data_IF_260286241332
#
_entry.id   IF_260286241332
#
_cell.length_a   1.000
_cell.length_b   1.000
_cell.length_c   1.000
_cell.angle_alpha   90.00
_cell.angle_beta   90.00
_cell.angle_gamma   90.00
#
_symmetry.space_group_name_H-M   'P 1'
#
loop_
_entity.id
_entity.type
_entity.pdbx_description
1 polymer ?
#
# COMPACT_ATOMS: atom_id res chain seq x y z
N UNK A 1 3.29 9.37 73.04
CA UNK A 1 2.33 8.70 74.41
C UNK A 1 2.59 7.11 74.50
N UNK A 2 2.96 6.38 73.70
CA UNK A 2 3.32 5.12 74.18
C UNK A 2 3.79 4.66 74.83
N UNK A 3 5.13 5.52 74.86
CA UNK A 3 6.01 5.38 76.00
C UNK A 3 5.86 5.75 77.52
N UNK A 4 4.64 6.72 77.71
CA UNK A 4 4.47 7.29 79.01
C UNK A 4 3.04 6.14 79.39
N UNK A 5 2.79 5.63 78.65
CA UNK A 5 1.85 4.65 79.36
C UNK A 5 1.94 3.18 79.66
N UNK A 6 2.90 2.82 78.54
CA UNK A 6 3.78 1.67 78.95
C UNK A 6 4.60 1.71 80.44
N UNK A 7 5.59 2.92 80.83
CA UNK A 7 6.06 3.39 82.14
C UNK A 7 4.92 3.34 83.30
N UNK A 8 3.49 3.54 82.67
CA UNK A 8 2.82 4.10 84.02
C UNK A 8 2.42 2.64 84.20
N UNK A 9 1.65 1.43 83.10
CA UNK A 9 1.64 0.27 83.57
C UNK A 9 2.52 -0.54 83.42
N UNK A 10 4.11 -0.13 83.53
CA UNK A 10 4.73 -1.16 84.43
C UNK A 10 5.08 -1.21 85.83
N UNK A 11 5.14 0.36 86.10
CA UNK A 11 4.50 0.95 87.41
C UNK A 11 3.26 0.96 88.70
N UNK A 12 2.22 0.23 87.52
CA UNK A 12 0.92 -0.20 88.17
C UNK A 12 1.18 -2.13 88.76
N UNK A 13 1.45 -2.23 88.00
CA UNK A 13 1.97 -3.66 87.89
C UNK A 13 3.30 -3.92 88.72
N UNK A 14 4.38 -3.44 88.95
CA UNK A 14 5.16 -3.51 90.47
C UNK A 14 4.42 -3.37 91.43
N UNK A 15 3.63 -2.36 91.57
CA UNK A 15 2.76 -2.25 92.27
C UNK A 15 1.91 -2.80 92.92
N UNK A 16 1.05 -3.86 91.87
CA UNK A 16 0.29 -4.66 92.19
C UNK A 16 1.16 -6.08 93.48
N UNK A 17 2.28 -6.34 92.54
CA UNK A 17 2.93 -7.37 93.37
C UNK A 17 3.56 -7.12 94.76
N UNK A 18 3.89 -5.54 94.87
CA UNK A 18 4.05 -5.10 96.41
C UNK A 18 2.97 -5.23 97.22
N UNK A 19 1.93 -4.53 96.36
CA UNK A 19 0.79 -4.69 97.63
C UNK A 19 0.55 -6.35 97.54
N UNK A 20 0.15 -7.70 96.70
CA UNK A 20 0.34 -8.40 96.85
C UNK A 20 0.76 -9.09 98.16
N UNK A 21 2.41 -9.19 98.01
CA UNK A 21 2.94 -9.19 99.00
C UNK A 21 2.64 -8.89 100.82
N UNK A 22 2.73 -7.49 100.76
CA UNK A 22 2.01 -6.93 102.12
C UNK A 22 0.87 -7.71 102.46
N UNK A 23 -0.27 -8.11 101.53
CA UNK A 23 -1.80 -8.51 101.67
C UNK A 23 -1.43 -10.18 101.69
N UNK A 24 0.06 -10.93 101.55
CA UNK A 24 0.02 -12.03 101.95
C UNK A 24 0.05 -11.97 103.37
N UNK A 25 0.29 -11.66 104.06
CA UNK A 25 0.46 -11.19 105.35
C UNK A 25 -0.01 -11.31 106.58
N UNK A 26 -1.81 -10.84 105.70
CA UNK A 26 -3.09 -10.72 106.50
C UNK A 26 -4.22 -11.48 105.87
N UNK A 27 -3.96 -11.97 104.73
CA UNK A 27 -5.11 -13.01 103.79
C UNK A 27 -4.72 -14.12 103.55
N UNK A 28 -5.51 -15.16 103.28
CA UNK A 28 -5.12 -16.46 102.84
C UNK A 28 -4.03 -16.36 101.09
N UNK A 29 -3.29 -16.75 100.96
CA UNK A 29 -2.50 -16.98 99.28
C UNK A 29 -3.31 -17.36 98.62
N UNK A 30 -4.59 -18.01 98.50
CA UNK A 30 -4.99 -18.31 97.51
C UNK A 30 -6.20 -17.20 96.99
N UNK A 31 -6.70 -16.25 98.07
CA UNK A 31 -7.57 -15.22 97.98
C UNK A 31 -6.58 -13.76 97.30
N UNK A 32 -5.43 -13.72 97.52
CA UNK A 32 -4.50 -13.34 97.09
C UNK A 32 -4.15 -13.42 95.75
N UNK A 33 -3.67 -14.58 95.67
CA UNK A 33 -3.24 -15.30 94.02
C UNK A 33 -4.69 -14.48 93.06
N UNK A 34 -5.72 -14.99 93.39
CA UNK A 34 -7.12 -14.76 93.02
C UNK A 34 -7.14 -13.17 92.42
N UNK A 35 -6.92 -12.64 93.31
CA UNK A 35 -6.82 -10.94 93.35
C UNK A 35 -5.81 -10.89 92.43
N UNK A 36 -4.83 -11.32 91.99
CA UNK A 36 -3.02 -10.91 91.42
C UNK A 36 -4.20 -11.42 90.40
N UNK A 37 -4.74 -12.46 90.15
CA UNK A 37 -4.84 -13.78 88.60
C UNK A 37 -6.19 -12.37 87.79
N UNK A 38 -7.13 -11.44 88.52
CA UNK A 38 -8.23 -10.86 88.04
C UNK A 38 -7.33 -9.23 87.60
N UNK A 39 -6.03 -9.30 88.66
CA UNK A 39 -5.70 -7.75 88.01
C UNK A 39 -4.79 -8.17 86.93
N UNK A 40 -4.43 -8.98 86.74
CA UNK A 40 -3.05 -9.32 84.89
C UNK A 40 -4.07 -9.12 84.43
N UNK A 41 -5.78 -9.99 84.07
CA UNK A 41 -6.57 -10.61 83.09
C UNK A 41 -7.14 -8.81 83.10
N UNK A 42 -7.53 -8.34 83.67
CA UNK A 42 -8.07 -6.87 83.42
C UNK A 42 -6.57 -6.07 82.93
N UNK A 43 -5.27 -5.92 83.55
CA UNK A 43 -4.50 -5.50 82.50
C UNK A 43 -4.20 -6.07 80.92
N UNK A 44 -4.21 -6.95 80.53
CA UNK A 44 -4.34 -7.87 79.77
C UNK A 44 -5.65 -7.57 78.30
N UNK A 45 -6.71 -7.28 79.34
CA UNK A 45 -7.99 -6.30 78.72
C UNK A 45 -7.39 -5.13 78.16
N UNK A 46 -7.21 -4.71 78.99
CA UNK A 46 -6.44 -2.73 78.32
C UNK A 46 -5.49 -2.95 77.70
N UNK A 47 -4.83 -3.59 77.79
CA UNK A 47 -3.86 -3.90 76.45
C UNK A 47 -4.14 -4.04 75.37
N UNK A 48 -5.36 -5.12 75.25
CA UNK A 48 -5.89 -5.54 73.74
C UNK A 48 -7.25 -4.77 73.31
N UNK A 49 -7.89 -4.10 74.03
CA UNK A 49 -8.37 -2.85 74.22
C UNK A 49 -7.93 -1.79 73.31
N UNK A 50 -6.60 -1.29 74.02
CA UNK A 50 -5.93 -0.33 73.25
C UNK A 50 -5.16 -1.01 71.34
N UNK A 51 -4.61 -2.20 71.43
CA UNK A 51 -4.03 -2.45 70.37
C UNK A 51 -5.57 -2.03 69.47
N UNK A 52 -6.74 -2.75 69.76
CA UNK A 52 -7.88 -3.03 68.80
C UNK A 52 -8.13 -1.53 68.39
N UNK A 53 -8.43 -0.54 69.64
CA UNK A 53 -8.29 1.24 69.51
C UNK A 53 -7.14 1.87 68.62
N UNK A 54 -6.17 1.58 68.72
CA UNK A 54 -5.39 2.06 67.73
C UNK A 54 -5.55 1.16 66.40
N UNK A 55 -5.30 0.01 65.95
CA UNK A 55 -6.00 -0.85 65.16
C UNK A 55 -7.28 0.13 64.25
N UNK A 56 -8.58 0.29 64.88
CA UNK A 56 -9.25 1.12 64.74
C UNK A 56 -9.11 2.36 64.04
N UNK A 57 -8.47 3.40 64.74
CA UNK A 57 -7.65 4.58 64.17
C UNK A 57 -6.52 4.37 63.09
N UNK A 58 -6.09 3.61 62.82
CA UNK A 58 -5.79 3.65 61.47
C UNK A 58 -6.58 3.52 60.22
N UNK A 59 -7.29 2.15 60.77
CA UNK A 59 -7.94 1.75 59.39
C UNK A 59 -9.00 2.89 59.49
N UNK A 60 -9.56 3.58 60.44
CA UNK A 60 -10.65 4.35 60.56
C UNK A 60 -9.85 5.70 59.58
N UNK A 61 -8.29 6.13 59.43
CA UNK A 61 -7.99 7.27 58.55
C UNK A 61 -7.33 6.54 57.36
N UNK A 62 -7.06 5.48 57.01
CA UNK A 62 -6.42 4.99 56.32
C UNK A 62 -7.79 4.60 54.97
N UNK A 63 -8.89 4.21 55.82
CA UNK A 63 -10.74 3.93 54.89
C UNK A 63 -10.81 5.56 54.58
N UNK A 64 -11.40 6.62 55.30
CA UNK A 64 -11.12 7.70 54.86
C UNK A 64 -10.63 8.47 54.00
N UNK A 65 -9.18 7.93 54.05
CA UNK A 65 -7.97 8.67 52.67
C UNK A 65 -7.94 7.74 51.41
N UNK A 66 -8.54 6.91 51.71
CA UNK A 66 -9.03 5.63 50.43
C UNK A 66 -10.57 5.94 49.82
N UNK A 67 -11.42 6.67 50.47
CA UNK A 67 -12.84 7.01 50.09
C UNK A 67 -12.80 8.10 49.29
N UNK A 68 -12.16 9.05 49.77
CA UNK A 68 -11.49 10.78 49.15
C UNK A 68 -10.69 10.23 47.84
N UNK A 69 -9.78 9.24 47.92
CA UNK A 69 -9.29 8.90 46.72
C UNK A 69 -10.25 8.27 45.80
N UNK A 70 -11.06 7.05 45.96
CA UNK A 70 -12.06 6.93 45.46
C UNK A 70 -13.02 7.63 44.71
N UNK A 71 -13.45 9.41 45.63
CA UNK A 71 -14.65 9.80 44.95
C UNK A 71 -13.79 11.04 43.85
N UNK A 72 -12.39 10.87 44.30
CA UNK A 72 -11.54 12.01 43.16
C UNK A 72 -11.38 11.07 41.91
N UNK A 73 -11.31 9.84 41.90
CA UNK A 73 -10.82 9.40 41.00
C UNK A 73 -12.56 8.62 39.65
N UNK A 74 -13.62 8.43 40.15
CA UNK A 74 -14.84 8.64 40.02
C UNK A 74 -14.91 9.72 38.86
N UNK A 75 -14.63 10.70 38.94
CA UNK A 75 -15.00 11.50 37.80
C UNK A 75 -13.82 11.25 36.77
N UNK A 76 -13.00 10.65 37.02
CA UNK A 76 -11.78 10.53 36.05
C UNK A 76 -12.06 9.36 35.10
N UNK A 77 -12.58 8.17 35.86
CA UNK A 77 -13.02 7.21 35.31
C UNK A 77 -14.29 7.27 34.24
N UNK A 78 -14.82 8.08 34.97
CA UNK A 78 -16.35 8.22 34.21
C UNK A 78 -15.73 9.27 32.83
N UNK A 79 -14.84 10.29 33.34
CA UNK A 79 -14.47 10.88 31.69
C UNK A 79 -14.08 10.22 31.05
N UNK A 80 -12.95 9.34 31.02
CA UNK A 80 -12.70 8.28 30.48
C UNK A 80 -13.97 7.21 29.45
N UNK A 81 -14.68 6.61 30.33
CA UNK A 81 -15.49 6.07 29.42
C UNK A 81 -16.74 6.57 28.80
N UNK A 82 -16.78 7.67 29.41
CA UNK A 82 -18.00 8.54 28.89
C UNK A 82 -17.72 9.93 28.01
N UNK A 83 -16.54 10.02 28.03
CA UNK A 83 -16.05 11.60 27.62
C UNK A 83 -16.37 12.16 28.62
N UNK A 84 -15.82 13.63 28.74
CA UNK A 84 -16.00 15.15 30.00
C UNK A 84 -15.89 16.04 29.19
N UNK A 85 -16.30 17.33 29.65
CA UNK A 85 -15.77 18.60 29.19
C UNK A 85 -15.60 18.84 30.64
N UNK A 86 -15.49 18.57 31.55
CA UNK A 86 -14.61 19.30 32.94
C UNK A 86 -13.00 19.20 32.83
N UNK A 87 -12.52 20.63 32.52
CA UNK A 87 -11.21 20.71 31.94
C UNK A 87 -10.58 20.11 33.80
N UNK A 88 -10.93 20.58 34.35
CA UNK A 88 -10.46 19.98 35.84
C UNK A 88 -9.68 18.51 35.63
N UNK A 89 -10.98 17.67 35.01
CA UNK A 89 -10.91 16.14 34.81
C UNK A 89 -9.58 15.95 33.45
N UNK A 90 -9.70 16.78 32.70
CA UNK A 90 -9.00 16.52 31.27
C UNK A 90 -7.40 16.76 31.86
N UNK A 91 -7.30 18.16 32.40
CA UNK A 91 -5.78 18.65 33.21
C UNK A 91 -5.16 17.29 33.98
N UNK A 92 -6.58 16.90 34.74
CA UNK A 92 -5.34 15.77 35.30
C UNK A 92 -4.97 14.19 34.79
N UNK A 93 -5.78 14.08 33.69
CA UNK A 93 -5.65 13.07 32.64
C UNK A 93 -4.19 13.50 32.13
N UNK A 94 -3.93 14.45 31.21
CA UNK A 94 -3.23 14.82 30.45
C UNK A 94 -1.42 15.49 31.52
N UNK A 95 -1.95 15.25 33.19
CA UNK A 95 -0.75 15.68 33.95
C UNK A 95 -0.52 14.03 34.17
N UNK A 96 -0.97 13.28 34.01
CA UNK A 96 -1.27 11.91 34.09
C UNK A 96 -0.31 10.92 32.92
N UNK A 97 0.09 12.14 31.77
CA UNK A 97 0.65 11.69 30.47
C UNK A 97 -0.66 10.98 29.89
N UNK A 98 -1.64 10.51 29.83
CA UNK A 98 -2.65 9.78 29.03
C UNK A 98 -3.23 11.09 28.40
N UNK A 99 -2.64 10.33 26.71
CA UNK A 99 -2.96 11.10 25.57
C UNK A 99 -4.73 11.23 25.45
N UNK A 100 -4.77 12.49 25.85
CA UNK A 100 -5.97 13.21 25.34
C UNK A 100 -6.31 13.40 24.22
N UNK A 101 -7.80 13.03 23.31
CA UNK A 101 -8.15 13.36 21.85
C UNK A 101 -9.28 14.05 22.59
N UNK A 102 -9.26 15.07 22.18
CA UNK A 102 -10.62 15.89 21.86
C UNK A 102 -11.20 16.06 20.73
N UNK A 103 -12.71 15.94 20.87
CA UNK A 103 -13.56 16.12 19.49
C UNK A 103 -13.35 17.94 18.81
N UNK A 104 -12.82 17.50 17.62
CA UNK A 104 -12.30 18.15 16.82
C UNK A 104 -13.89 19.32 16.42
N UNK A 105 -13.92 20.37 16.38
CA UNK A 105 -14.97 21.41 16.40
C UNK A 105 -15.61 22.14 17.14
N UNK A 106 -14.82 21.50 18.38
CA UNK A 106 -15.24 22.64 19.51
C UNK A 106 -14.69 24.02 19.48
N UNK A 107 -15.90 25.41 19.17
CA UNK A 107 -15.16 26.62 18.88
C UNK A 107 -14.30 26.95 19.86
N UNK A 108 -13.90 28.09 20.41
CA UNK A 108 -12.91 28.62 21.26
C UNK A 108 -14.37 29.17 22.73
N UNK A 109 -15.51 28.86 22.28
CA UNK A 109 -16.72 28.97 22.84
C UNK A 109 -17.18 28.27 23.79
N UNK A 110 -16.84 26.56 23.59
CA UNK A 110 -17.23 25.51 24.23
C UNK A 110 -15.94 24.73 24.58
N UNK A 111 -15.41 24.56 25.92
CA UNK A 111 -14.10 23.92 25.37
C UNK A 111 -14.55 22.48 25.32
N UNK A 112 -13.91 21.78 24.25
CA UNK A 112 -13.80 20.68 23.71
C UNK A 112 -14.27 19.68 24.54
N UNK A 113 -15.02 18.61 24.23
CA UNK A 113 -15.02 17.05 24.75
C UNK A 113 -14.31 16.37 24.52
N UNK A 114 -13.90 15.83 25.63
CA UNK A 114 -12.78 14.70 25.41
C UNK A 114 -13.46 13.40 24.58
N UNK A 115 -12.70 12.95 24.25
CA UNK A 115 -13.75 11.39 23.80
C UNK A 115 -13.68 10.11 24.41
N UNK A 116 -14.25 9.42 24.28
CA UNK A 116 -14.69 8.13 25.45
C UNK A 116 -13.66 7.63 25.18
N UNK A 117 -13.31 6.24 25.87
CA UNK A 117 -12.92 5.32 25.26
C UNK A 117 -13.30 4.10 24.36
N UNK A 118 -15.45 4.37 24.55
CA UNK A 118 -16.13 4.31 23.79
C UNK A 118 -16.24 4.82 22.36
N UNK A 119 -15.93 5.99 22.31
CA UNK A 119 -15.99 6.71 20.73
C UNK A 119 -14.53 6.45 20.19
N UNK A 120 -13.52 6.09 20.92
CA UNK A 120 -12.73 5.95 20.10
C UNK A 120 -12.30 4.02 19.74
N UNK A 121 -13.05 3.13 20.73
CA UNK A 121 -13.00 2.12 19.78
C UNK A 121 -13.92 1.89 18.71
N UNK A 122 -14.78 2.92 18.92
CA UNK A 122 -15.74 2.68 18.03
C UNK A 122 -15.47 3.22 16.66
N UNK A 123 -14.54 4.66 16.98
CA UNK A 123 -13.52 5.18 15.58
C UNK A 123 -12.03 3.96 15.00
N UNK A 124 -11.66 3.78 15.86
CA UNK A 124 -10.76 2.59 15.54
C UNK A 124 -11.78 1.70 14.65
N UNK A 125 -13.03 0.73 15.32
CA UNK A 125 -13.74 -0.15 14.51
C UNK A 125 -13.91 0.24 12.93
N UNK A 126 -14.19 1.48 12.94
CA UNK A 126 -14.83 2.29 11.58
C UNK A 126 -13.54 2.33 10.81
N UNK A 127 -12.14 2.66 11.34
CA UNK A 127 -10.76 2.53 10.74
C UNK A 127 -10.59 1.27 10.31
N UNK A 128 -10.44 0.89 11.44
CA UNK A 128 -9.99 -0.83 11.13
C UNK A 128 -11.63 -1.59 9.76
N UNK A 129 -12.38 -1.51 9.96
CA UNK A 129 -13.47 -1.78 9.18
C UNK A 129 -13.27 -1.33 7.38
N UNK A 130 -12.65 0.13 7.53
CA UNK A 130 -12.54 0.86 6.56
C UNK A 130 -11.22 0.17 5.19
N UNK A 131 -10.23 0.27 6.50
CA UNK A 131 -8.51 -0.91 5.97
C UNK A 131 -8.79 -2.09 5.71
N UNK A 132 -9.89 -2.80 6.16
CA UNK A 132 -9.61 -4.35 5.66
C UNK A 132 -8.59 -4.71 7.43
N UNK A 133 -8.69 -6.21 7.12
CA UNK A 133 -7.24 -6.98 7.58
C UNK A 133 -6.00 -6.38 6.94
N UNK A 134 -4.67 -6.41 7.48
CA UNK A 134 -3.65 -6.28 6.98
C UNK A 134 -2.34 -7.84 7.57
N UNK A 135 -1.73 -8.40 6.57
CA UNK A 135 -0.78 -9.63 7.19
C UNK A 135 0.26 -8.50 6.04
N UNK A 136 1.19 -8.79 7.19
CA UNK A 136 2.93 -7.89 7.03
C UNK A 136 3.70 -9.62 7.08
N UNK A 137 4.43 -9.24 6.15
CA UNK A 137 5.81 -10.33 5.98
C UNK A 137 5.43 -11.35 5.13
N UNK A 138 4.38 -11.66 4.52
CA UNK A 138 3.84 -12.74 3.59
C UNK A 138 5.41 -13.10 2.85
N UNK A 139 5.57 -14.21 2.75
CA UNK A 139 7.04 -14.32 2.02
C UNK A 139 6.23 -15.34 1.11
N UNK A 140 6.79 -15.63 -0.50
CA UNK A 140 6.61 -16.86 -1.37
C UNK A 140 7.44 -17.78 -0.80
N UNK A 141 6.48 -18.89 -0.69
CA UNK A 141 6.85 -19.90 -0.74
C UNK A 141 7.13 -20.72 -2.20
N UNK A 142 6.55 -20.84 -3.10
CA UNK A 142 6.61 -21.02 -4.69
C UNK A 142 5.60 -20.23 -5.42
N UNK A 143 5.81 -20.22 -6.92
CA UNK A 143 5.40 -20.46 -7.97
C UNK A 143 4.69 -21.55 -9.02
N UNK A 144 3.32 -21.89 -9.09
CA UNK A 144 3.02 -23.67 -10.05
C UNK A 144 2.17 -22.94 -10.93
N UNK A 145 2.37 -23.11 -12.46
CA UNK A 145 1.15 -22.69 -13.21
C UNK A 145 -0.08 -21.62 -13.00
N UNK A 146 1.03 -20.59 -12.48
CA UNK A 146 0.39 -19.15 -11.90
C UNK A 146 -0.47 -19.05 -10.68
N UNK A 147 -0.38 -19.98 -9.91
CA UNK A 147 -0.71 -20.02 -8.38
C UNK A 147 0.41 -19.96 -8.29
N UNK A 148 0.02 -18.67 -6.79
CA UNK A 148 0.82 -18.24 -5.63
C UNK A 148 1.32 -19.30 -4.93
N UNK A 149 1.96 -19.86 -4.19
CA UNK A 149 1.80 -20.01 -2.49
C UNK A 149 2.69 -19.43 -1.61
N UNK A 150 2.06 -18.90 -0.45
CA UNK A 150 2.72 -18.07 0.48
C UNK A 150 2.57 -18.66 1.58
N UNK A 151 3.38 -18.23 2.33
CA UNK A 151 3.18 -18.07 4.29
C UNK A 151 2.84 -16.70 4.73
N UNK A 152 2.10 -16.63 5.61
CA UNK A 152 1.53 -15.72 6.49
C UNK A 152 2.05 -16.06 8.03
N UNK A 153 2.87 -15.41 8.30
CA UNK A 153 3.65 -15.99 9.82
C UNK A 153 2.77 -15.19 10.88
N UNK A 154 1.63 -14.69 10.68
CA UNK A 154 0.91 -13.31 11.85
C UNK A 154 0.27 -13.14 11.09
N UNK A 155 -1.33 -12.97 11.78
CA UNK A 155 -1.54 -13.50 13.15
C UNK A 155 -1.91 -15.13 12.69
N UNK A 156 -1.80 -15.81 14.27
CA UNK A 156 -2.15 -17.35 13.81
C UNK A 156 -3.20 -18.00 14.77
N UNK A 157 -4.84 -18.13 14.38
CA UNK A 157 -4.72 -18.68 12.40
C UNK A 157 -5.18 -17.13 11.96
N UNK A 158 -4.58 -16.58 10.83
CA UNK A 158 -4.73 -15.50 10.22
C UNK A 158 -5.83 -14.98 9.35
N UNK A 159 -6.89 -15.97 9.85
CA UNK A 159 -8.31 -15.38 9.16
C UNK A 159 -8.46 -15.22 7.94
N UNK A 160 -7.77 -15.20 6.69
CA UNK A 160 -7.88 -15.20 5.71
C UNK A 160 -8.92 -16.48 5.48
N UNK A 161 -10.24 -16.57 4.07
CA UNK A 161 -10.58 -17.44 3.56
C UNK A 161 -10.55 -17.57 2.14
N UNK A 162 -10.66 -18.47 1.96
CA UNK A 162 -11.17 -19.22 0.47
C UNK A 162 -11.70 -18.39 0.11
N UNK A 163 -11.40 -18.03 -1.40
CA UNK A 163 -12.16 -16.84 -2.10
C UNK A 163 -12.63 -15.34 -1.97
N UNK A 164 -11.47 -15.00 -0.71
CA UNK A 164 -11.16 -13.72 -0.41
C UNK A 164 -10.33 -12.84 -1.54
N UNK A 165 -10.64 -11.78 -1.67
CA UNK A 165 -9.70 -10.81 -2.83
C UNK A 165 -8.83 -10.15 -1.81
N UNK A 166 -7.38 -10.17 -2.48
CA UNK A 166 -6.41 -9.71 -1.40
C UNK A 166 -5.64 -8.84 -2.35
N UNK A 167 -4.90 -7.30 -2.23
CA UNK A 167 -4.57 -6.53 -2.82
C UNK A 167 -3.00 -7.00 -1.90
N UNK A 168 -2.15 -7.17 -2.71
CA UNK A 168 -0.90 -7.43 -2.51
C UNK A 168 0.16 -6.75 -3.03
N UNK A 169 1.01 -6.61 -2.23
CA UNK A 169 2.37 -4.93 -2.22
C UNK A 169 3.46 -5.81 -1.66
N UNK A 170 4.60 -4.96 -2.43
CA UNK A 170 6.01 -5.62 -1.62
C UNK A 170 6.13 -4.74 -0.89
N UNK A 171 6.80 -5.31 0.64
CA UNK A 171 7.25 -4.76 1.66
C UNK A 171 8.70 -4.24 1.47
N UNK A 172 8.85 -2.83 1.90
CA UNK A 172 10.54 -2.48 1.99
C UNK A 172 10.59 -0.94 2.31
N UNK A 173 11.71 -0.17 2.19
CA UNK A 173 11.87 0.92 2.25
C UNK A 173 11.47 1.72 1.13
N UNK A 174 10.68 2.99 0.89
CA UNK A 174 10.85 3.97 -0.32
C UNK A 174 12.08 3.77 -0.65
N UNK A 175 12.43 3.56 -1.85
CA UNK A 175 13.64 3.91 -2.81
C UNK A 175 13.79 5.42 -3.23
N UNK A 176 14.96 5.52 -3.88
CA UNK A 176 14.93 6.90 -4.25
C UNK A 176 14.46 6.98 -5.16
N UNK A 177 14.12 8.52 -5.68
CA UNK A 177 13.89 8.99 -7.01
C UNK A 177 13.97 8.27 -7.95
N UNK A 178 14.80 8.02 -8.04
CA UNK A 178 16.02 6.49 -9.61
C UNK A 178 15.74 5.31 -9.32
N UNK A 179 15.36 4.70 -7.95
CA UNK A 179 15.09 3.19 -7.94
C UNK A 179 13.90 2.77 -7.61
N UNK A 180 13.50 1.46 -8.14
CA UNK A 180 12.20 0.97 -7.96
C UNK A 180 11.88 0.40 -6.76
N UNK A 181 11.23 1.70 -6.29
CA UNK A 181 10.72 1.17 -4.63
C UNK A 181 9.62 -0.22 -4.64
N UNK A 182 9.27 -0.36 -3.46
CA UNK A 182 8.07 -1.42 -2.92
C UNK A 182 7.23 -0.73 -3.85
N UNK A 183 6.53 -2.01 -4.74
CA UNK A 183 5.21 -1.39 -5.79
C UNK A 183 4.32 -2.22 -5.31
N UNK A 184 2.88 -1.77 -6.20
CA UNK A 184 1.51 -2.68 -6.41
C UNK A 184 2.39 -3.76 -7.39
N UNK A 185 1.61 -5.32 -6.59
CA UNK A 185 1.99 -6.15 -7.44
C UNK A 185 0.62 -6.58 -8.23
N UNK A 186 -0.34 -6.73 -7.54
CA UNK A 186 -1.83 -7.10 -7.76
C UNK A 186 -2.88 -7.58 -6.90
N UNK A 187 -4.20 -8.02 -7.80
CA UNK A 187 -5.39 -8.26 -6.93
C UNK A 187 -5.25 -9.72 -7.36
N UNK A 188 -5.36 -10.47 -5.93
CA UNK A 188 -5.38 -11.99 -6.20
C UNK A 188 -6.56 -12.05 -5.35
N UNK A 189 -7.08 -13.23 -5.70
CA UNK A 189 -8.20 -14.19 -5.41
C UNK A 189 -7.50 -15.47 -4.55
N UNK A 190 -7.98 -15.80 -2.63
CA UNK A 190 -7.42 -16.89 -2.57
C UNK A 190 -7.68 -17.94 -3.19
N UNK A 191 -7.19 -19.24 -3.62
CA UNK A 191 -7.77 -20.24 -3.75
C UNK A 191 -7.89 -21.57 -2.76
N UNK A 192 -6.94 -21.49 -2.13
CA UNK A 192 -7.03 -22.47 -0.90
C UNK A 192 -6.11 -21.82 0.72
N UNK A 193 -6.17 -22.29 1.60
CA UNK A 193 -6.00 -22.09 2.88
C UNK A 193 -5.75 -23.11 3.61
N UNK A 194 -4.31 -23.43 4.46
CA UNK A 194 -4.36 -24.60 4.86
C UNK A 194 -2.76 -24.19 5.93
N UNK A 195 -3.49 -23.87 7.26
CA UNK A 195 -2.76 -23.28 8.27
C UNK A 195 -2.02 -22.06 8.12
N UNK A 196 -0.64 -21.60 7.89
CA UNK A 196 -0.02 -20.16 7.79
C UNK A 196 -0.11 -20.16 6.21
N UNK A 197 -0.48 -21.64 5.34
CA UNK A 197 -0.03 -21.43 4.05
C UNK A 197 -1.05 -20.55 3.57
N UNK A 198 -0.87 -20.06 2.54
CA UNK A 198 -2.13 -19.23 1.28
C UNK A 198 -1.91 -19.45 -0.16
N UNK A 199 -2.76 -20.21 -0.82
CA UNK A 199 -2.44 -20.51 -2.20
C UNK A 199 -3.03 -18.67 -2.81
N UNK A 200 -2.60 -18.26 -3.63
CA UNK A 200 -3.36 -16.95 -4.38
C UNK A 200 -3.58 -17.08 -5.62
N UNK A 201 -4.38 -17.19 -6.40
CA UNK A 201 -4.49 -16.92 -8.11
C UNK A 201 -4.59 -15.69 -8.48
N UNK A 202 -4.26 -15.19 -9.48
CA UNK A 202 -4.11 -13.72 -9.86
C UNK A 202 -6.02 -13.12 -10.61
N UNK A 203 -6.63 -12.24 -9.79
CA UNK A 203 -7.60 -12.04 -10.30
C UNK A 203 -7.82 -11.50 -11.73
N UNK A 204 -7.22 -11.45 -12.55
CA UNK A 204 -6.72 -10.82 -13.73
C UNK A 204 -5.74 -11.93 -14.86
N UNK A 205 -6.02 -11.90 -15.83
CA UNK A 205 -4.64 -12.29 -17.02
C UNK A 205 -3.37 -11.84 -16.04
N UNK A 206 -2.30 -12.05 -16.11
CA UNK A 206 -0.79 -12.04 -15.72
C UNK A 206 -0.42 -12.67 -17.13
N UNK A 207 0.35 -11.11 -17.57
CA UNK A 207 1.38 -11.23 -18.39
C UNK A 207 2.73 -11.99 -17.90
N UNK A 208 3.64 -12.15 -18.95
CA UNK A 208 4.50 -13.17 -18.74
C UNK A 208 5.34 -12.35 -18.32
N UNK A 209 5.83 -11.06 -18.22
CA UNK A 209 6.19 -9.94 -17.06
C UNK A 209 6.19 -9.77 -16.20
N UNK A 210 4.73 -9.73 -15.52
CA UNK A 210 4.46 -9.86 -14.31
C UNK A 210 5.15 -11.08 -13.16
N UNK A 211 4.37 -12.56 -14.19
CA UNK A 211 5.29 -13.70 -13.83
C UNK A 211 6.59 -13.67 -13.72
N UNK A 212 7.07 -13.27 -14.63
CA UNK A 212 8.49 -12.98 -14.55
C UNK A 212 9.46 -11.67 -13.34
N UNK A 213 8.79 -11.17 -12.79
CA UNK A 213 8.81 -9.87 -11.69
C UNK A 213 8.50 -10.99 -10.43
N UNK A 214 7.54 -11.79 -10.33
CA UNK A 214 6.71 -12.29 -9.11
C UNK A 214 8.27 -13.32 -8.56
N UNK A 215 9.00 -14.10 -9.99
CA UNK A 215 10.32 -14.72 -9.82
C UNK A 215 11.34 -14.34 -9.14
N UNK A 216 11.17 -13.11 -9.14
CA UNK A 216 12.62 -12.11 -8.93
C UNK A 216 12.40 -11.26 -7.72
N UNK A 217 10.90 -11.51 -7.29
CA UNK A 217 11.01 -10.81 -6.15
C UNK A 217 11.43 -11.38 -4.86
N UNK A 218 12.60 -10.99 -4.45
CA UNK A 218 12.86 -12.02 -2.76
C UNK A 218 12.30 -10.89 -1.57
N UNK A 219 11.32 -9.67 -2.18
CA UNK A 219 11.12 -8.89 -0.73
C UNK A 219 9.75 -9.71 -0.20
N UNK A 220 9.63 -9.67 0.98
CA UNK A 220 8.55 -9.72 2.01
C UNK A 220 7.33 -9.04 1.32
N UNK A 221 5.76 -9.73 1.33
CA UNK A 221 4.58 -9.06 1.00
C UNK A 221 4.20 -8.57 1.79
N UNK A 222 3.19 -7.28 1.71
CA UNK A 222 2.06 -6.95 2.61
C UNK A 222 0.93 -7.53 1.71
N UNK A 223 -0.07 -8.23 2.56
CA UNK A 223 -1.39 -8.55 2.08
C UNK A 223 -2.60 -7.15 2.78
N UNK A 224 -3.52 -6.74 1.55
CA UNK A 224 -4.29 -6.14 2.42
C UNK A 224 -5.75 -6.89 1.76
N UNK A 225 -6.92 -7.04 2.45
CA UNK A 225 -7.97 -6.96 2.50
C UNK A 225 -8.98 -6.21 1.98
N UNK A 226 -8.48 -4.85 2.17
CA UNK A 226 -8.90 -3.75 1.05
C UNK A 226 -8.18 -2.78 0.93
N UNK A 227 -8.46 -2.22 -0.60
CA UNK A 227 -7.13 -1.64 -0.55
C UNK A 227 -7.49 -0.07 -0.32
N UNK A 228 -6.43 0.37 0.12
CA UNK A 228 -6.55 1.62 1.04
C UNK A 228 -6.83 3.13 0.25
N UNK A 229 -7.79 3.46 1.21
CA UNK A 229 -8.52 4.32 0.51
C UNK A 229 -8.00 5.79 0.48
N UNK A 230 -7.80 6.45 -0.42
CA UNK A 230 -7.39 7.79 -0.12
C UNK A 230 -8.31 8.65 0.16
N UNK A 231 -7.63 9.55 2.01
CA UNK A 231 -8.68 10.15 2.52
C UNK A 231 -7.81 11.12 2.59
N UNK A 232 -8.77 12.21 2.75
CA UNK A 232 -8.01 13.49 3.11
C UNK A 232 -7.69 13.65 4.31
N UNK A 233 -6.32 14.20 5.04
CA UNK A 233 -5.83 14.37 6.37
C UNK A 233 -6.43 14.49 7.32
N UNK A 234 -7.60 15.42 7.04
CA UNK A 234 -8.64 15.67 7.66
C UNK A 234 -9.54 14.98 8.52
N UNK A 235 -9.81 13.97 7.62
CA UNK A 235 -10.57 12.93 7.97
C UNK A 235 -9.83 11.38 8.65
N UNK A 236 -8.74 11.69 9.89
CA UNK A 236 -8.65 10.36 10.52
C UNK A 236 -7.42 10.16 10.40
N UNK A 237 -6.77 10.17 9.52
CA UNK A 237 -5.13 9.39 8.23
C UNK A 237 -4.38 10.93 8.29
N UNK A 238 -3.68 10.49 9.55
CA UNK A 238 -2.43 11.59 9.90
C UNK A 238 -1.15 10.42 9.22
N UNK A 239 -1.16 9.76 8.38
CA UNK A 239 -0.03 9.00 7.80
C UNK A 239 0.71 10.24 6.82
N UNK A 240 0.46 10.78 6.48
CA UNK A 240 1.17 12.22 5.34
C UNK A 240 1.54 13.42 6.01
N UNK A 241 0.62 13.63 7.25
CA UNK A 241 0.78 15.35 8.08
C UNK A 241 2.12 15.26 8.57
N UNK A 242 2.47 14.72 9.31
CA UNK A 242 3.97 14.60 9.93
C UNK A 242 5.13 14.90 9.07
N UNK A 243 4.74 14.17 7.92
CA UNK A 243 6.14 14.45 6.53
C UNK A 243 6.02 15.09 6.37
N UNK A 244 7.74 15.68 6.11
CA UNK A 244 8.01 16.88 5.70
C UNK A 244 8.15 17.03 3.88
N UNK A 245 7.54 18.48 3.51
CA UNK A 245 7.83 18.49 2.04
C UNK A 245 8.58 17.60 1.35
N UNK A 246 10.17 17.31 1.91
CA UNK A 246 11.04 17.43 1.22
C UNK A 246 11.08 14.99 1.04
N UNK A 247 10.22 14.44 2.42
CA UNK A 247 10.28 13.25 2.11
C UNK A 247 8.73 12.88 1.14
N UNK A 248 7.97 14.16 1.78
CA UNK A 248 6.86 13.90 0.70
C UNK A 248 6.91 13.61 -0.93
N UNK A 249 8.50 14.37 -1.48
CA UNK A 249 8.66 14.22 -2.66
C UNK A 249 9.27 13.05 -3.10
N UNK A 250 9.82 12.36 -2.15
CA UNK A 250 10.56 11.02 -1.70
C UNK A 250 9.58 9.96 -1.98
N UNK A 251 8.71 9.96 -1.39
CA UNK A 251 6.97 8.95 -1.45
C UNK A 251 6.61 9.05 -2.54
N UNK A 252 6.05 10.26 -2.82
CA UNK A 252 4.78 10.67 -3.51
C UNK A 252 5.24 10.58 -5.35
N UNK A 253 5.00 10.17 -6.16
CA UNK A 253 5.65 10.58 -7.74
C UNK A 253 5.18 12.60 -7.79
N UNK A 254 6.30 12.85 -8.53
CA UNK A 254 6.44 14.28 -8.69
C UNK A 254 5.58 15.04 -9.48
N UNK A 255 4.96 14.17 -10.09
CA UNK A 255 3.09 14.84 -10.83
C UNK A 255 2.23 14.81 -9.62
N UNK A 256 1.97 14.28 -8.67
CA UNK A 256 0.92 14.13 -7.47
C UNK A 256 1.31 15.03 -6.30
N UNK A 257 2.86 15.14 -6.12
CA UNK A 257 3.38 15.75 -5.21
C UNK A 257 2.30 17.02 -4.45
N UNK A 258 2.92 17.90 -5.53
CA UNK A 258 2.34 19.38 -5.85
C UNK A 258 0.66 19.10 -4.81
N UNK A 259 -0.14 18.71 -5.50
CA UNK A 259 -1.76 18.14 -4.96
C UNK A 259 -1.51 18.15 -3.63
N UNK A 260 -0.69 17.15 -3.00
CA UNK A 260 -0.49 16.51 -1.74
C UNK A 260 0.12 18.48 -0.95
N UNK A 261 0.91 18.83 -1.30
CA UNK A 261 1.56 20.24 -0.60
C UNK A 261 0.71 21.31 -0.55
N UNK A 262 -0.07 21.42 -1.23
CA UNK A 262 -1.05 22.12 -1.74
C UNK A 262 -2.51 21.96 -0.97
N UNK A 263 -2.97 20.46 -0.36
CA UNK A 263 -3.80 20.14 0.65
C UNK A 263 -4.13 20.93 1.28
N UNK A 264 -5.43 21.63 1.72
CA UNK A 264 -6.09 22.79 2.75
C UNK A 264 -4.97 23.81 2.70
N UNK A 265 -3.48 24.39 1.90
CA UNK A 265 -3.74 25.40 1.39
C UNK A 265 -4.75 26.60 0.48
N UNK A 266 -4.37 27.97 0.71
CA UNK A 266 -5.05 28.77 -0.57
C UNK A 266 -5.34 28.26 -1.55
N UNK A 267 -6.69 28.44 -2.10
CA UNK A 267 -6.10 28.50 -3.87
C UNK A 267 -6.04 29.18 -4.44
N UNK A 268 -5.21 28.42 -5.67
CA UNK A 268 -4.67 29.56 -6.98
C UNK A 268 -5.63 29.46 -8.12
N UNK A 269 -5.97 30.88 -8.63
CA UNK A 269 -6.03 31.09 -9.70
C UNK A 269 -5.69 29.86 -11.11
N UNK A 270 -7.09 29.41 -11.20
CA UNK A 270 -7.04 28.05 -12.27
C UNK A 270 -7.20 26.85 -11.37
N UNK A 271 -7.67 26.80 -10.26
CA UNK A 271 -7.65 25.48 -9.89
C UNK A 271 -9.31 25.36 -9.94
N UNK A 272 -9.76 24.18 -10.64
CA UNK A 272 -10.53 23.47 -10.71
C UNK A 272 -12.27 23.64 -9.46
N UNK A 273 -13.11 24.15 -9.58
CA UNK A 273 -14.11 24.18 -8.51
C UNK A 273 -14.01 23.37 -8.13
N UNK A 274 -13.97 21.75 -8.74
CA UNK A 274 -13.99 20.59 -7.57
C UNK A 274 -13.25 20.45 -6.73
N UNK A 275 -11.74 20.93 -6.94
CA UNK A 275 -10.75 21.28 -5.72
C UNK A 275 -10.45 21.99 -5.04
N UNK A 276 -11.28 23.26 -4.68
CA UNK A 276 -12.30 24.15 -3.84
C UNK A 276 -13.08 23.63 -2.64
N UNK A 277 -12.70 24.16 -1.66
CA UNK A 277 -13.87 23.85 -0.51
C UNK A 277 -13.53 25.40 0.16
N UNK A 278 -14.81 26.10 0.66
CA UNK A 278 -15.59 27.54 0.41
C UNK A 278 -15.29 27.22 2.70
N UNK A 279 -14.64 28.12 3.22
CA UNK A 279 -14.99 28.27 4.32
C UNK A 279 -15.41 29.39 5.12
N UNK A 280 -16.65 30.01 5.94
CA UNK A 280 -17.11 31.23 6.70
C UNK A 280 -16.11 31.42 6.87
N UNK A 281 -16.95 32.77 8.06
CA UNK A 281 -15.17 33.68 8.91
C UNK A 281 -15.24 32.97 10.02
N UNK A 282 -15.93 32.07 10.41
CA UNK A 282 -16.35 31.26 11.68
C UNK A 282 -15.31 29.83 10.78
N UNK A 283 -14.62 29.30 10.14
CA UNK A 283 -14.22 28.48 9.71
C UNK A 283 -15.56 27.37 9.36
N UNK A 284 -16.19 27.50 9.06
CA UNK A 284 -17.33 26.34 9.14
C UNK A 284 -16.73 26.08 7.64
N UNK A 285 -17.55 24.70 7.10
CA UNK A 285 -17.14 24.26 5.93
C UNK A 285 -19.03 24.85 5.22
N UNK A 286 -18.26 25.70 4.42
CA UNK A 286 -19.69 26.48 3.34
C UNK A 286 -19.99 25.29 2.39
N UNK A 287 -20.97 24.95 1.85
CA UNK A 287 -21.37 24.19 0.79
C UNK A 287 -21.13 24.83 -1.00
N UNK A 288 -20.92 24.16 -1.94
CA UNK A 288 -20.61 24.41 -2.64
C UNK A 288 -21.99 25.44 -3.31
N UNK A 289 -22.76 25.09 -3.34
CA UNK A 289 -24.31 26.07 -3.44
C UNK A 289 -23.99 27.35 -3.03
N UNK A 290 -23.64 27.87 -1.71
CA UNK A 290 -23.80 28.72 -1.17
C UNK A 290 -22.16 29.59 -0.92
N UNK A 291 -21.27 29.49 -1.66
CA UNK A 291 -20.10 30.17 -1.45
C UNK A 291 -19.94 30.99 -1.92
N UNK A 292 -21.12 31.83 -1.91
CA UNK A 292 -21.04 33.48 -1.75
C UNK A 292 -20.70 34.13 -0.49
N UNK A 293 -21.34 33.19 0.49
CA UNK A 293 -20.72 32.90 1.92
C UNK A 293 -19.50 33.09 2.41
N UNK A 294 -18.57 32.62 1.43
CA UNK A 294 -17.01 31.58 1.82
C UNK A 294 -16.46 33.18 1.93
N UNK A 295 -15.27 33.11 3.07
CA UNK A 295 -14.73 34.49 3.02
C UNK A 295 -12.82 33.68 2.64
N UNK A 296 -13.02 32.55 2.80
CA UNK A 296 -11.96 31.57 2.76
C UNK A 296 -11.52 30.46 1.60
N UNK A 297 -10.98 30.51 0.39
CA UNK A 297 -11.13 28.97 -0.28
C UNK A 297 -9.84 28.51 0.01
N UNK A 298 -9.67 26.85 0.55
CA UNK A 298 -8.70 26.14 0.80
C UNK A 298 -8.75 25.07 -0.65
N UNK A 299 -7.58 25.04 -1.30
CA UNK A 299 -7.53 23.57 -2.02
C UNK A 299 -7.54 22.43 -0.87
N UNK A 300 -8.46 21.48 -2.17
CA UNK A 300 -9.19 20.10 -1.85
C UNK A 300 -8.16 19.24 -2.77
N UNK A 301 -7.67 18.31 -2.75
CA UNK A 301 -7.10 17.63 -3.94
C UNK A 301 -8.11 16.58 -4.22
N UNK A 302 -8.12 16.14 -5.45
CA UNK A 302 -9.65 15.17 -5.78
C UNK A 302 -8.87 13.40 -5.13
N UNK A 303 -9.62 12.63 -4.39
CA UNK A 303 -10.22 11.97 -3.88
C UNK A 303 -9.74 10.89 -4.93
N UNK A 304 -8.38 9.69 -4.92
CA UNK A 304 -8.44 8.81 -6.06
C UNK A 304 -9.13 7.01 -5.26
N UNK A 305 -10.20 6.49 -6.36
CA UNK A 305 -10.14 5.54 -6.10
C UNK A 305 -9.56 4.04 -6.87
N UNK A 306 -7.90 4.11 -5.91
CA UNK A 306 -7.17 3.32 -6.25
C UNK A 306 -7.47 2.01 -6.83
N UNK A 307 -8.58 1.72 -6.65
CA UNK A 307 -8.55 0.35 -6.74
C UNK A 307 -9.14 0.36 -8.31
N UNK A 308 -10.14 1.48 -8.51
CA UNK A 308 -10.49 1.16 -9.87
C UNK A 308 -9.31 1.77 -10.67
N UNK A 309 -8.96 2.81 -10.44
CA UNK A 309 -7.33 3.59 -11.17
C UNK A 309 -6.75 2.13 -11.42
N UNK A 310 -6.36 0.98 -10.63
CA UNK A 310 -5.32 -0.08 -11.08
C UNK A 310 -5.68 -1.08 -11.83
N UNK A 311 -7.68 -1.21 -11.78
CA UNK A 311 -8.19 -1.78 -12.55
C UNK A 311 -8.24 -1.28 -13.74
N UNK A 312 -8.07 0.22 -14.31
CA UNK A 312 -8.30 0.73 -15.56
C UNK A 312 -6.46 0.68 -15.73
N UNK A 313 -5.69 0.74 -15.43
CA UNK A 313 -4.80 0.63 -15.55
C UNK A 313 -4.21 -1.02 -15.79
N UNK A 314 -4.62 -1.77 -15.30
CA UNK A 314 -4.83 -3.26 -15.97
C UNK A 314 -5.34 -3.32 -17.25
N UNK A 315 -6.22 -3.26 -17.18
CA UNK A 315 -7.10 -3.16 -18.65
C UNK A 315 -6.32 -2.85 -20.03
N UNK A 316 -5.78 -1.31 -19.69
CA UNK A 316 -5.33 -0.40 -20.21
C UNK A 316 -3.93 -0.67 -20.83
N UNK A 317 -2.92 -1.61 -19.97
CA UNK A 317 -1.85 -2.84 -20.31
C UNK A 317 -2.09 -3.66 -21.49
N UNK A 318 -3.50 -4.56 -20.67
CA UNK A 318 -3.72 -5.63 -21.51
C UNK A 318 -4.27 -5.68 -22.71
N UNK A 319 -4.99 -3.90 -23.29
CA UNK A 319 -4.83 -3.70 -24.43
C UNK A 319 -3.50 -3.87 -25.00
N UNK A 320 -2.38 -2.83 -24.39
CA UNK A 320 -1.84 -2.03 -25.30
C UNK A 320 -0.83 -3.26 -25.49
N UNK A 321 -0.49 -4.46 -24.61
CA UNK A 321 -0.22 -5.59 -24.67
C UNK A 321 -0.47 -6.44 -26.04
N UNK A 322 -1.65 -6.88 -25.91
CA UNK A 322 -2.43 -7.20 -27.52
C UNK A 322 -1.93 -6.92 -28.34
N UNK A 323 -2.19 -5.46 -28.48
CA UNK A 323 -1.86 -4.40 -29.77
C UNK A 323 -0.45 -4.78 -29.97
N UNK A 324 0.62 -4.60 -28.81
CA UNK A 324 2.23 -4.63 -29.71
C UNK A 324 2.13 -6.04 -30.13
N UNK A 325 1.52 -7.24 -30.05
CA UNK A 325 1.91 -8.65 -30.31
C UNK A 325 1.33 -8.71 -31.47
N UNK A 326 -0.08 -8.29 -31.99
CA UNK A 326 -0.61 -8.01 -33.57
C UNK A 326 0.26 -7.21 -34.05
N UNK A 327 0.92 -5.99 -33.81
CA UNK A 327 2.14 -5.06 -34.42
C UNK A 327 3.81 -6.30 -34.82
N UNK A 328 3.75 -6.44 -33.34
CA UNK A 328 5.00 -7.82 -33.71
C UNK A 328 4.53 -8.86 -34.75
N UNK A 329 3.46 -9.50 -34.82
CA UNK A 329 3.28 -10.21 -35.47
C UNK A 329 2.88 -10.00 -37.33
N UNK A 330 2.38 -8.73 -37.23
CA UNK A 330 2.27 -8.05 -38.81
C UNK A 330 3.56 -7.56 -39.67
N UNK A 331 4.60 -7.08 -38.85
CA UNK A 331 5.81 -6.95 -39.01
C UNK A 331 6.73 -8.50 -39.09
N UNK A 332 7.06 -9.35 -38.74
CA UNK A 332 7.06 -10.85 -39.22
C UNK A 332 6.68 -11.22 -40.69
N UNK A 333 5.05 -10.78 -40.86
CA UNK A 333 4.76 -10.80 -42.30
C UNK A 333 4.85 -10.15 -42.91
N UNK A 334 5.45 -8.58 -42.84
CA UNK A 334 6.04 -7.85 -43.83
C UNK A 334 7.38 -8.05 -44.02
N UNK A 335 8.15 -8.54 -43.18
CA UNK A 335 9.62 -9.05 -43.24
C UNK A 335 9.57 -10.39 -44.54
N UNK A 336 8.62 -11.28 -44.24
CA UNK A 336 8.51 -12.39 -44.77
C UNK A 336 8.30 -11.70 -46.12
N UNK A 337 7.41 -11.16 -46.28
CA UNK A 337 6.89 -10.39 -47.87
C UNK A 337 7.81 -9.73 -48.62
N UNK A 338 8.45 -8.69 -47.80
CA UNK A 338 9.65 -7.84 -48.37
C UNK A 338 10.69 -9.29 -48.88
N UNK A 339 10.87 -10.03 -48.28
CA UNK A 339 12.28 -11.00 -48.65
C UNK A 339 11.73 -11.99 -49.89
N UNK A 340 10.23 -12.27 -49.68
CA UNK A 340 9.65 -12.77 -51.05
C UNK A 340 9.51 -12.06 -52.30
N UNK A 341 9.60 -10.62 -52.21
CA UNK A 341 9.57 -9.49 -53.51
C UNK A 341 10.89 -9.30 -54.21
N UNK A 342 12.10 -9.45 -53.04
CA UNK A 342 13.25 -9.44 -53.57
C UNK A 342 13.79 -10.62 -53.76
N UNK A 343 13.39 -11.77 -53.89
CA UNK A 343 13.48 -13.07 -54.36
C UNK A 343 12.79 -13.14 -56.23
N UNK A 344 11.96 -12.23 -55.64
CA UNK A 344 10.85 -12.19 -57.40
C UNK A 344 11.75 -10.98 -57.93
N UNK A 345 12.23 -9.80 -57.74
CA UNK A 345 12.91 -8.67 -57.91
C UNK A 345 14.04 -9.66 -58.57
N UNK A 346 15.25 -10.24 -57.66
CA UNK A 346 15.98 -10.97 -58.11
C UNK A 346 16.15 -12.08 -59.64
N UNK A 347 15.44 -12.96 -59.84
CA UNK A 347 14.63 -13.40 -60.59
C UNK A 347 14.51 -12.82 -62.20
N UNK A 348 13.49 -11.49 -62.10
CA UNK A 348 12.95 -10.77 -62.87
C UNK A 348 14.30 -9.91 -63.09
N UNK A 349 15.46 -9.66 -62.74
CA UNK A 349 16.99 -9.06 -63.32
C UNK A 349 18.01 -10.35 -64.34
N UNK A 350 17.67 -11.35 -63.34
CA UNK A 350 18.60 -12.43 -64.20
C UNK A 350 17.54 -12.59 -65.15
N UNK A 351 15.91 -12.65 -65.45
CA UNK A 351 15.59 -12.76 -66.64
C UNK A 351 15.95 -12.11 -67.79
N UNK A 352 15.95 -10.59 -67.37
CA UNK A 352 16.47 -9.53 -68.44
C UNK A 352 17.25 -9.45 -68.73
N UNK A 353 18.61 -9.97 -68.13
CA UNK A 353 20.14 -10.21 -68.00
C UNK A 353 19.91 -11.48 -69.73
N UNK A 354 19.28 -12.66 -69.16
CA UNK A 354 19.42 -13.33 -70.32
C UNK A 354 18.96 -12.94 -71.63
N UNK A 355 17.48 -12.07 -71.22
CA UNK A 355 16.91 -11.46 -72.65
C UNK A 355 17.72 -10.89 -73.31
N UNK A 356 18.38 -10.09 -72.82
CA UNK A 356 19.56 -8.92 -73.43
C UNK A 356 20.84 -10.00 -74.07
N UNK A 357 21.17 -10.87 -73.41
CA UNK A 357 21.88 -11.79 -74.40
C UNK A 357 21.26 -12.66 -75.61
N UNK A 358 19.60 -12.90 -75.01
CA UNK A 358 19.47 -13.74 -76.72
C UNK A 358 19.30 -12.39 -77.36
N UNK A 359 18.93 -11.27 -76.98
CA UNK A 359 18.58 -10.29 -78.04
C UNK A 359 20.01 -10.08 -78.78
N UNK A 360 21.19 -10.12 -78.17
CA UNK A 360 22.16 -9.87 -78.96
C UNK A 360 22.87 -11.02 -79.74
N UNK A 361 22.14 -11.66 -78.97
CA UNK A 361 22.93 -13.18 -80.16
C UNK A 361 21.49 -13.44 -81.40
N UNK A 362 20.54 -12.95 -81.43
CA UNK A 362 19.66 -12.57 -82.59
C UNK A 362 19.99 -11.58 -83.05
N UNK A 363 20.37 -10.36 -83.07
CA UNK A 363 20.88 -9.78 -83.78
C UNK A 363 22.07 -10.09 -84.26
N UNK A 364 23.34 -10.55 -84.30
CA UNK A 364 24.49 -11.46 -84.57
C UNK A 364 24.02 -11.84 -85.85
N UNK A 365 22.90 -13.20 -85.43
CA UNK A 365 22.22 -13.71 -86.39
C UNK A 365 21.61 -13.46 -87.61
N UNK A 366 21.16 -12.43 -87.21
CA UNK A 366 20.27 -11.62 -88.57
C UNK A 366 21.67 -10.76 -89.15
N UNK A 367 22.29 -10.17 -88.66
CA UNK A 367 23.50 -9.61 -89.19
C UNK A 367 24.74 -10.81 -90.16
N UNK A 368 24.41 -11.90 -89.48
CA UNK A 368 25.24 -12.70 -90.43
C UNK A 368 24.18 -13.23 -91.95
N UNK A 369 23.15 -13.75 -91.74
CA UNK A 369 22.11 -13.69 -92.54
C UNK A 369 21.80 -12.58 -93.95
N UNK A 370 21.49 -11.93 -93.36
CA UNK A 370 21.85 -10.23 -94.03
C UNK A 370 23.71 -10.51 -95.18
N UNK A 371 24.03 -10.48 -94.36
CA UNK A 371 25.85 -10.54 -95.28
C UNK A 371 25.46 -11.97 -95.78
N UNK A 372 25.37 -12.62 -95.81
CA UNK A 372 25.05 -14.09 -96.18
C UNK A 372 24.27 -13.93 -97.78
N UNK A 373 22.94 -13.09 -97.36
CA UNK A 373 21.90 -12.81 -98.36
C UNK A 373 22.54 -11.67 -99.44
N UNK A 374 23.01 -10.98 -98.92
CA UNK A 374 24.19 -9.87 -99.55
C UNK A 374 24.90 -10.64 -101.05
N UNK A 375 25.72 -11.50 -100.32
CA UNK A 375 26.36 -12.41 -101.09
C UNK A 375 26.06 -13.37 -101.99
N UNK A 376 24.66 -14.32 -101.57
CA UNK A 376 23.93 -14.91 -102.90
C UNK A 376 23.88 -13.90 -103.84
N UNK A 377 22.95 -12.51 -103.72
CA UNK A 377 22.42 -11.25 -104.59
C UNK A 377 23.83 -11.03 -105.21
N UNK A 378 25.02 -10.90 -104.79
CA UNK A 378 26.07 -11.03 -105.66
C UNK A 378 26.05 -11.56 -106.59
N UNK A 379 26.60 -12.44 -105.89
CA UNK A 379 26.64 -14.12 -106.66
C UNK A 379 25.80 -14.68 -108.07
N UNK A 380 24.41 -14.08 -107.44
CA UNK A 380 23.19 -14.18 -108.57
C UNK A 380 23.67 -12.99 -109.77
N UNK A 381 23.87 -11.65 -109.40
CA UNK A 381 24.20 -10.89 -110.07
C UNK A 381 25.27 -11.10 -111.08
N UNK A 382 26.53 -11.75 -110.63
CA UNK A 382 27.47 -12.26 -111.45
C UNK A 382 27.19 -13.31 -112.29
N UNK A 383 26.15 -14.23 -112.06
CA UNK A 383 25.96 -15.28 -113.05
C UNK A 383 24.84 -15.27 -113.94
N UNK A 384 24.25 -13.95 -113.86
CA UNK A 384 23.25 -13.40 -114.67
C UNK A 384 24.41 -13.13 -115.89
N UNK A 385 25.08 -11.67 -115.06
CA UNK A 385 25.97 -11.05 -116.24
C UNK A 385 26.73 -12.39 -116.97
N UNK A 386 27.41 -13.17 -116.41
CA UNK A 386 28.28 -14.18 -117.15
C UNK A 386 26.89 -15.04 -118.13
N UNK A 387 25.93 -15.36 -117.47
CA UNK A 387 25.08 -15.78 -118.72
C UNK A 387 24.67 -14.65 -120.07
N UNK A 388 24.56 -13.67 -119.76
CA UNK A 388 24.21 -12.85 -121.01
C UNK A 388 25.23 -12.53 -121.59
N UNK A 389 26.34 -12.66 -121.53
CA UNK A 389 27.74 -12.68 -122.18
C UNK A 389 28.05 -14.00 -122.82
N UNK A 390 27.51 -15.06 -122.16
CA UNK A 390 27.30 -16.01 -122.75
C UNK A 390 26.41 -16.57 -124.31
N UNK A 391 25.03 -15.67 -123.82
CA UNK A 391 24.66 -15.53 -124.77
C UNK A 391 24.86 -15.08 -125.60
N UNK A 392 25.29 -13.79 -126.11
CA UNK A 392 26.18 -12.87 -126.65
C UNK A 392 26.84 -13.05 -127.23
N UNK A 393 27.83 -14.13 -126.93
CA UNK A 393 28.92 -14.50 -127.57
C UNK A 393 28.31 -16.23 -128.82
N UNK A 394 27.69 -16.77 -128.08
CA UNK A 394 26.71 -17.55 -128.52
C UNK A 394 25.76 -16.97 -129.93
N UNK A 395 25.29 -16.16 -129.99
CA UNK A 395 24.25 -15.39 -130.87
C UNK A 395 25.23 -14.61 -131.86
N UNK A 396 26.53 -14.02 -131.48
CA UNK A 396 27.95 -13.33 -132.73
C UNK A 396 28.69 -14.77 -133.57
N UNK A 397 28.77 -15.68 -132.66
CA UNK A 397 29.14 -17.01 -133.39
C UNK A 397 27.96 -17.60 -133.94
N UNK A 398 27.15 -17.72 -133.98
CA UNK A 398 25.67 -18.22 -135.02
C UNK A 398 26.19 -16.90 -135.96
N UNK A 399 25.93 -15.58 -135.89
CA UNK A 399 26.29 -15.14 -136.97
C UNK A 399 27.51 -15.33 -138.05
N UNK A 400 28.60 -15.76 -137.52
CA UNK A 400 29.78 -15.86 -138.37
C UNK A 400 29.80 -17.24 -139.10
N UNK A 401 28.76 -18.17 -138.70
CA UNK A 401 28.75 -19.45 -139.43
C UNK A 401 27.39 -19.49 -140.18
N UNK A 402 26.74 -18.27 -140.59
CA UNK A 402 25.97 -18.19 -142.02
C UNK A 402 26.74 -17.49 -142.79
#
# INVERSE_FOLDING_TARGET
>A
MAIVFQLTLALLLLGSFVACYFCSKVWHWSQVLLAETVFLLGLAFLILAGEVFRIQQVYGKDNKQNLARIEQLEPVVDGLQFGTNNLRVINSLEADEVPVRMMEGSSEDEPGRMLSVRDLDHELGMVTRARGRMWRDASIAGINNGTIALTVPAPDPHGIKAGAILYVFEQGQPAPLNQRGPSYIGEFRVSDVAGQQVQLQPAGEFDERSVQRLSTTQSPWILYENMPLDQYPDGQMEILTDVSAEQLKQLIPPQSVEEYLRQGGPTQPGDDDWNKVGYDQEGNYVPRDAWNGSTQFKYRRSLRDYNLLFQEASKRYTQMEADFNALTADNKKLETALASAKKVQAAHEAEQQKLRTDLAGVTRDREAIEAHRSQVETQLSNAQGLLEEAIQQNTELAKSMN
#
